data_IF_338934465697
#
_entry.id   IF_338934465697
#
_cell.length_a   1.000
_cell.length_b   1.000
_cell.length_c   1.000
_cell.angle_alpha   90.00
_cell.angle_beta   90.00
_cell.angle_gamma   90.00
#
_symmetry.space_group_name_H-M   'P 1'
#
loop_
_entity.id
_entity.type
_entity.pdbx_description
1 polymer ?
#
# COMPACT_ATOMS: atom_id res chain seq x y z
N UNK A 1 -19.81 -7.49 -2.14
CA UNK A 1 -19.49 -6.13 -2.01
C UNK A 1 -20.07 -5.50 -0.71
N UNK A 2 -21.43 -5.46 -0.12
CA UNK A 2 -21.73 -4.57 0.56
C UNK A 2 -20.90 -4.89 2.07
N UNK A 3 -20.91 -6.09 1.86
CA UNK A 3 -19.68 -6.31 3.27
C UNK A 3 -18.22 -5.82 3.07
N UNK A 4 -18.09 -5.93 1.85
CA UNK A 4 -16.37 -5.24 1.22
C UNK A 4 -16.25 -3.62 1.60
N UNK A 5 -17.17 -3.04 0.33
CA UNK A 5 -17.34 -1.94 0.61
C UNK A 5 -17.42 -1.05 2.96
N UNK A 6 -18.27 -1.70 2.93
CA UNK A 6 -18.64 -1.66 4.37
C UNK A 6 -17.13 -1.62 5.43
N UNK A 7 -16.45 -2.93 4.91
CA UNK A 7 -15.08 -2.82 5.61
C UNK A 7 -14.49 -2.11 5.58
N UNK A 8 -14.03 -2.04 4.16
CA UNK A 8 -12.80 -0.53 3.63
C UNK A 8 -13.72 0.64 4.61
N UNK A 9 -14.92 1.28 4.25
CA UNK A 9 -14.88 2.21 5.31
C UNK A 9 -14.27 2.60 6.69
N UNK A 10 -15.00 1.29 7.51
CA UNK A 10 -14.90 1.36 8.86
C UNK A 10 -13.37 1.28 9.03
N UNK A 11 -12.20 0.79 8.19
CA UNK A 11 -10.82 1.06 8.49
C UNK A 11 -10.29 2.17 8.20
N UNK A 12 -11.00 3.27 7.17
CA UNK A 12 -10.29 4.70 6.67
C UNK A 12 -10.06 5.00 8.16
N UNK A 13 -11.38 5.47 8.89
CA UNK A 13 -10.76 6.04 10.10
C UNK A 13 -9.67 6.25 10.97
N UNK A 14 -9.46 4.42 11.54
CA UNK A 14 -8.17 3.81 12.22
C UNK A 14 -7.10 4.78 11.35
N UNK A 15 -6.99 4.43 9.73
CA UNK A 15 -5.47 4.55 8.88
C UNK A 15 -5.56 6.34 9.34
N UNK A 16 -6.69 7.18 8.79
CA UNK A 16 -6.44 8.59 9.31
C UNK A 16 -5.83 8.69 10.28
N UNK A 17 -6.28 8.39 11.48
CA UNK A 17 -6.12 8.93 12.93
C UNK A 17 -4.54 7.90 13.32
N UNK A 18 -4.03 7.07 12.75
CA UNK A 18 -2.70 6.66 12.65
C UNK A 18 -2.00 7.18 12.14
N UNK A 19 -1.85 7.91 11.38
CA UNK A 19 -1.47 9.10 9.96
C UNK A 19 -0.97 10.01 10.77
N UNK A 20 -2.34 10.75 11.76
CA UNK A 20 -2.37 11.79 12.28
C UNK A 20 -1.07 11.74 13.47
N UNK A 21 -1.49 10.64 13.95
CA UNK A 21 -0.64 10.73 15.18
C UNK A 21 1.32 10.88 14.85
N UNK A 22 1.84 9.76 13.44
CA UNK A 22 2.91 10.06 12.71
C UNK A 22 3.23 11.28 12.39
N UNK A 23 2.38 12.06 11.78
CA UNK A 23 2.81 12.96 10.98
C UNK A 23 3.04 14.57 12.40
N UNK A 24 2.12 13.94 13.53
CA UNK A 24 2.56 15.18 14.89
C UNK A 24 3.98 14.67 16.00
N UNK A 25 4.07 13.16 15.41
CA UNK A 25 5.33 12.67 15.76
C UNK A 25 6.54 13.06 14.94
N UNK A 26 6.12 13.25 13.65
CA UNK A 26 7.29 14.03 13.03
C UNK A 26 7.33 15.32 12.45
N UNK A 27 7.06 16.28 13.50
CA UNK A 27 6.69 17.81 13.43
C UNK A 27 7.11 18.62 14.60
N UNK A 28 7.12 18.27 15.56
CA UNK A 28 7.62 18.49 16.94
C UNK A 28 8.82 17.81 17.32
N UNK A 29 10.10 18.76 16.32
CA UNK A 29 11.39 19.47 16.66
C UNK A 29 12.75 18.25 16.66
N UNK A 30 12.19 17.01 17.63
CA UNK A 30 13.20 16.14 18.26
C UNK A 30 13.52 14.42 17.83
N UNK A 31 13.43 14.23 17.04
CA UNK A 31 13.35 12.47 16.51
C UNK A 31 14.17 11.94 15.87
N UNK A 32 15.23 12.84 15.11
CA UNK A 32 15.85 11.78 13.92
C UNK A 32 17.61 12.30 14.62
N UNK A 33 18.03 11.56 15.48
CA UNK A 33 19.49 11.44 15.54
C UNK A 33 19.70 10.39 14.29
N UNK A 34 21.05 10.85 14.05
CA UNK A 34 21.38 10.13 12.68
C UNK A 34 21.33 8.94 12.64
N UNK A 35 21.10 8.14 13.72
CA UNK A 35 21.46 6.64 13.99
C UNK A 35 20.60 5.74 14.27
N UNK A 36 19.21 6.12 14.14
CA UNK A 36 18.03 5.19 14.55
C UNK A 36 17.41 4.72 13.04
N UNK A 37 17.58 2.76 13.42
CA UNK A 37 16.84 2.19 11.81
C UNK A 37 15.86 2.65 11.18
N UNK A 38 14.87 3.06 12.53
CA UNK A 38 13.36 3.76 12.11
C UNK A 38 13.51 4.64 11.43
N UNK A 39 14.70 5.91 10.71
CA UNK A 39 14.63 6.57 9.88
C UNK A 39 14.50 6.49 8.41
N UNK A 40 14.69 5.62 8.50
CA UNK A 40 14.71 4.38 6.56
C UNK A 40 12.93 4.60 6.57
N UNK A 41 12.31 4.34 7.41
CA UNK A 41 10.78 4.25 7.17
C UNK A 41 10.01 5.87 6.59
N UNK A 42 10.53 6.86 7.55
CA UNK A 42 9.78 8.06 7.53
C UNK A 42 10.79 9.47 6.91
N UNK A 43 11.68 8.93 6.63
CA UNK A 43 12.51 9.78 5.85
C UNK A 43 13.28 8.86 4.23
N UNK A 44 12.49 9.46 3.08
CA UNK A 44 13.05 8.33 2.32
C UNK A 44 14.28 9.04 1.75
N UNK A 45 15.77 7.66 2.03
CA UNK A 45 17.30 7.75 1.75
C UNK A 45 17.35 8.98 0.63
N UNK A 46 17.80 10.17 1.53
CA UNK A 46 18.29 11.47 0.56
C UNK A 46 19.81 10.70 0.16
N UNK A 47 19.19 9.68 -0.96
CA UNK A 47 20.42 9.49 -2.22
C UNK A 47 20.75 10.91 -2.89
N UNK A 48 21.40 12.05 -1.98
CA UNK A 48 21.15 13.06 -2.60
C UNK A 48 21.90 14.20 -1.38
N UNK A 49 22.86 14.20 -0.45
CA UNK A 49 23.84 14.87 0.28
C UNK A 49 24.60 14.91 -0.65
N UNK A 50 24.87 15.90 -1.74
CA UNK A 50 25.81 16.13 -2.73
C UNK A 50 25.66 15.45 -4.06
N UNK A 51 25.32 16.00 -5.19
CA UNK A 51 25.50 15.70 -6.59
C UNK A 51 26.56 15.37 -6.66
N UNK A 52 26.95 13.87 -6.75
CA UNK A 52 27.96 13.08 -7.21
C UNK A 52 28.22 11.83 -6.73
N UNK A 53 27.96 10.90 -7.65
CA UNK A 53 28.30 9.90 -7.64
C UNK A 53 27.60 8.64 -6.58
N UNK A 54 26.29 8.24 -7.19
CA UNK A 54 26.02 7.04 -6.51
C UNK A 54 25.49 6.20 -7.93
N UNK A 55 25.97 5.41 -8.61
CA UNK A 55 25.43 4.35 -9.56
C UNK A 55 24.60 3.37 -9.10
N UNK A 56 23.94 3.46 -7.96
CA UNK A 56 23.83 2.43 -6.52
C UNK A 56 22.16 2.07 -7.34
N UNK A 57 21.18 1.10 -8.34
CA UNK A 57 20.58 0.83 -8.43
C UNK A 57 19.32 0.50 -7.07
N UNK A 58 18.62 1.29 -7.08
CA UNK A 58 17.63 1.27 -6.21
C UNK A 58 17.22 -0.21 -5.99
N UNK A 59 16.89 -0.95 -5.07
CA UNK A 59 16.22 -2.16 -4.36
C UNK A 59 14.63 -2.07 -4.42
N UNK A 60 14.05 -2.04 -5.09
CA UNK A 60 12.67 -2.06 -5.24
C UNK A 60 11.85 -3.83 -4.88
N UNK A 61 10.51 -3.14 -3.92
CA UNK A 61 9.73 -4.31 -3.72
C UNK A 61 8.59 -3.97 -4.08
N UNK A 62 7.79 -5.35 -5.06
CA UNK A 62 6.41 -4.38 -6.20
C UNK A 62 5.88 -5.58 -4.98
N UNK A 63 4.85 -4.91 -4.29
CA UNK A 63 3.24 -6.08 -4.13
C UNK A 63 2.19 -5.86 -5.40
N UNK A 64 1.90 -6.80 -5.63
CA UNK A 64 0.82 -6.67 -6.70
C UNK A 64 -0.58 -7.31 -6.15
N UNK A 65 -1.69 -6.28 -5.89
CA UNK A 65 -3.17 -7.35 -5.84
C UNK A 65 -3.57 -7.31 -6.93
N UNK A 66 -4.22 -8.78 -7.12
CA UNK A 66 -5.37 -9.23 -8.42
C UNK A 66 -6.00 -10.32 -7.83
N UNK A 67 -7.15 -10.42 -8.72
CA UNK A 67 -8.16 -11.39 -8.16
C UNK A 67 -7.51 -13.41 -8.26
N UNK A 68 -8.09 -13.73 -7.71
CA UNK A 68 -7.50 -15.44 -8.19
C UNK A 68 -8.89 -15.83 -9.41
N UNK A 69 -9.90 -15.18 -9.78
CA UNK A 69 -10.58 -15.84 -10.81
C UNK A 69 -10.74 -14.76 -11.64
N UNK A 70 -10.84 -14.72 -12.53
CA UNK A 70 -11.62 -14.10 -13.92
C UNK A 70 -13.06 -13.79 -13.68
N UNK A 71 -13.31 -13.06 -15.23
CA UNK A 71 -14.67 -12.56 -14.90
C UNK A 71 -15.15 -11.60 -14.31
N UNK A 72 -13.92 -10.38 -13.89
CA UNK A 72 -14.00 -9.47 -13.24
C UNK A 72 -13.79 -7.80 -14.09
N UNK A 73 -14.47 -7.98 -15.68
CA UNK A 73 -14.00 -6.94 -16.29
C UNK A 73 -12.38 -6.48 -16.95
N UNK A 74 -12.34 -5.48 -16.26
CA UNK A 74 -10.73 -4.53 -17.07
C UNK A 74 -9.91 -4.64 -15.63
N UNK A 75 -10.79 -5.52 -14.53
CA UNK A 75 -9.94 -5.07 -13.13
C UNK A 75 -8.57 -5.63 -13.35
N UNK A 76 -8.03 -6.93 -13.60
CA UNK A 76 -6.74 -7.21 -13.76
C UNK A 76 -5.57 -7.15 -14.50
N UNK A 77 -6.55 -6.71 -15.82
CA UNK A 77 -5.82 -5.90 -17.04
C UNK A 77 -5.04 -5.10 -16.47
N UNK A 78 -6.06 -3.95 -16.01
CA UNK A 78 -5.43 -2.49 -15.34
C UNK A 78 -4.83 -2.88 -14.76
N UNK A 79 -4.52 -3.43 -13.33
CA UNK A 79 -3.09 -3.86 -12.73
C UNK A 79 -2.02 -4.13 -13.40
N UNK A 80 -2.03 -5.29 -14.42
CA UNK A 80 -1.43 -5.54 -15.43
C UNK A 80 -0.32 -4.36 -16.15
N UNK A 81 -1.40 -4.08 -16.78
CA UNK A 81 -1.01 -2.89 -17.36
C UNK A 81 -0.23 -1.46 -16.94
N UNK A 82 -0.60 -1.78 -15.65
CA UNK A 82 0.45 -0.78 -14.57
C UNK A 82 1.65 -1.44 -14.15
N UNK A 83 1.38 -1.98 -13.89
CA UNK A 83 3.02 -2.97 -13.00
C UNK A 83 3.66 -3.58 -14.09
N UNK A 84 3.41 -4.05 -15.05
CA UNK A 84 4.21 -4.77 -16.31
C UNK A 84 5.23 -3.77 -16.69
N UNK A 85 5.34 -2.39 -17.21
CA UNK A 85 5.71 -1.21 -17.70
C UNK A 85 6.93 -1.18 -16.78
N UNK A 86 6.82 -0.93 -15.16
CA UNK A 86 7.38 -0.76 -13.93
C UNK A 86 8.62 -1.18 -14.14
N UNK A 87 7.98 -3.05 -14.16
CA UNK A 87 9.29 -3.68 -13.87
C UNK A 87 9.71 -4.32 -15.32
N UNK A 88 9.58 -3.18 -16.45
CA UNK A 88 10.24 -3.47 -17.27
C UNK A 88 11.54 -2.71 -16.77
N UNK A 89 11.32 -1.08 -16.72
CA UNK A 89 11.81 0.08 -16.69
C UNK A 89 12.75 -0.43 -15.20
N UNK A 90 12.06 -0.84 -13.80
CA UNK A 90 12.97 -1.58 -12.81
C UNK A 90 13.43 -2.67 -12.68
N UNK A 91 15.05 -2.78 -13.33
CA UNK A 91 14.94 -4.59 -13.62
C UNK A 91 15.33 -5.22 -11.75
N UNK A 92 16.09 -3.97 -10.97
CA UNK A 92 16.13 -4.24 -9.66
C UNK A 92 15.02 -4.42 -8.75
N UNK A 93 13.59 -4.95 -9.34
CA UNK A 93 12.43 -5.07 -8.66
C UNK A 93 12.36 -6.35 -8.09
N UNK A 94 11.85 -6.99 -7.14
CA UNK A 94 11.35 -8.02 -6.58
C UNK A 94 9.63 -8.03 -6.58
N UNK A 95 9.31 -8.82 -6.76
CA UNK A 95 7.65 -9.09 -7.23
C UNK A 95 7.00 -9.85 -6.07
N UNK A 96 6.25 -9.67 -5.49
CA UNK A 96 5.03 -10.19 -4.65
C UNK A 96 3.80 -10.41 -4.94
N UNK A 97 3.24 -11.47 -5.23
CA UNK A 97 2.09 -11.07 -5.84
C UNK A 97 0.67 -11.65 -5.11
N UNK A 98 -0.68 -11.30 -5.12
CA UNK A 98 -1.33 -11.71 -4.25
C UNK A 98 -2.63 -11.77 -5.18
N UNK A 99 -2.84 -12.89 -5.31
CA UNK A 99 -4.53 -13.55 -6.50
C UNK A 99 -3.14 -14.15 -7.23
N UNK A 100 -3.95 -15.16 -7.74
CA UNK A 100 -3.61 -16.25 -8.98
C UNK A 100 -3.35 -16.00 -10.25
N UNK A 101 -4.28 -14.96 -10.46
CA UNK A 101 -4.35 -14.27 -12.01
C UNK A 101 -3.25 -13.04 -12.06
N UNK A 102 -2.61 -12.48 -11.26
CA UNK A 102 -1.71 -11.39 -11.51
C UNK A 102 -0.29 -12.38 -11.46
N UNK A 103 -0.25 -13.35 -10.49
CA UNK A 103 1.22 -14.50 -10.70
C UNK A 103 1.33 -15.55 -11.97
N UNK A 104 -0.05 -15.93 -12.37
CA UNK A 104 0.06 -16.61 -13.92
C UNK A 104 0.58 -15.48 -15.16
N UNK A 105 -0.60 -14.42 -15.00
CA UNK A 105 -0.06 -13.34 -16.50
C UNK A 105 1.32 -12.74 -16.05
N UNK A 106 1.68 -12.92 -14.56
CA UNK A 106 3.03 -12.19 -14.66
C UNK A 106 4.31 -12.72 -15.32
N UNK A 107 4.25 -14.08 -14.67
CA UNK A 107 5.15 -15.41 -14.82
C UNK A 107 4.63 -15.76 -16.75
N UNK A 108 3.91 -15.53 -16.88
CA UNK A 108 3.75 -15.80 -18.93
C UNK A 108 4.51 -14.40 -18.99
N UNK A 109 4.31 -13.01 -18.83
CA UNK A 109 5.05 -12.35 -19.35
C UNK A 109 6.74 -12.29 -19.09
N UNK A 110 7.32 -13.49 -18.49
CA UNK A 110 9.05 -13.99 -18.21
C UNK A 110 9.20 -13.09 -16.92
N UNK A 111 8.41 -12.82 -16.08
CA UNK A 111 9.01 -11.86 -14.93
C UNK A 111 9.03 -13.20 -13.16
N UNK A 112 10.29 -12.90 -12.60
CA UNK A 112 10.08 -13.51 -11.85
C UNK A 112 9.23 -13.40 -10.79
N UNK A 113 8.60 -13.99 -10.23
CA UNK A 113 7.85 -13.75 -8.77
C UNK A 113 8.33 -14.59 -7.48
N UNK A 114 8.55 -13.48 -6.39
CA UNK A 114 9.51 -14.20 -5.64
C UNK A 114 8.54 -14.71 -4.46
N UNK A 115 7.59 -14.24 -4.40
CA UNK A 115 6.46 -14.73 -3.25
C UNK A 115 5.09 -14.35 -3.91
N UNK A 116 4.64 -15.35 -3.94
CA UNK A 116 2.84 -15.72 -4.48
C UNK A 116 1.89 -16.24 -3.41
N UNK A 117 1.17 -15.18 -3.12
CA UNK A 117 -0.57 -15.84 -2.46
C UNK A 117 -1.46 -15.89 -2.90
N UNK A 118 -2.30 -16.86 -2.82
CA UNK A 118 -3.89 -16.57 -3.20
C UNK A 118 -4.30 -15.99 -2.15
N UNK A 119 -4.87 -14.90 -2.88
CA UNK A 119 -5.91 -13.90 -2.26
C UNK A 119 -7.11 -14.60 -1.41
N UNK A 120 -7.46 -14.86 -0.27
CA UNK A 120 -8.26 -14.87 0.88
C UNK A 120 -9.78 -13.91 0.42
N UNK A 121 -10.95 -14.31 -0.76
CA UNK A 121 -11.93 -13.52 -1.39
C UNK A 121 -13.14 -13.32 -0.24
N UNK A 122 -12.85 -14.26 0.86
CA UNK A 122 -14.17 -14.64 1.87
C UNK A 122 -13.67 -13.97 3.46
N UNK A 123 -12.61 -13.58 3.68
CA UNK A 123 -12.23 -13.44 5.30
C UNK A 123 -11.39 -11.78 5.13
N UNK A 124 -12.64 -11.14 6.21
CA UNK A 124 -12.02 -9.69 6.55
C UNK A 124 -10.78 -9.36 6.88
N UNK A 125 -10.23 -10.55 7.59
CA UNK A 125 -8.62 -10.57 7.99
C UNK A 125 -7.95 -12.15 7.04
N UNK A 126 -7.40 -11.33 6.30
CA UNK A 126 -6.51 -11.97 5.14
C UNK A 126 -5.17 -12.56 5.65
N UNK A 127 -4.71 -13.59 6.40
CA UNK A 127 -3.16 -13.60 7.17
C UNK A 127 -1.77 -13.41 6.05
N UNK A 128 -2.55 -13.62 4.96
CA UNK A 128 -1.07 -13.11 4.44
C UNK A 128 -1.01 -11.64 3.80
N UNK A 129 -1.89 -10.75 4.55
CA UNK A 129 -1.36 -9.40 4.64
C UNK A 129 -0.71 -9.46 6.14
N UNK A 130 -0.52 -10.07 6.87
CA UNK A 130 0.28 -10.41 7.86
C UNK A 130 1.86 -10.48 7.98
N UNK A 131 1.62 -11.37 6.47
CA UNK A 131 3.09 -12.64 6.61
C UNK A 131 3.83 -11.29 5.52
N UNK A 132 2.87 -10.61 4.28
CA UNK A 132 3.80 -9.94 3.40
C UNK A 132 4.34 -8.96 3.99
N UNK A 133 3.77 -7.91 5.00
CA UNK A 133 4.02 -7.14 5.63
C UNK A 133 5.21 -7.19 6.48
N UNK A 134 5.05 -8.14 7.18
CA UNK A 134 6.56 -8.48 8.04
C UNK A 134 7.62 -9.03 7.28
N UNK A 135 7.66 -9.59 6.51
CA UNK A 135 8.57 -9.97 5.08
C UNK A 135 9.19 -8.65 4.99
N UNK A 136 8.22 -7.59 4.55
CA UNK A 136 8.66 -6.37 3.71
C UNK A 136 9.19 -5.30 4.58
N UNK A 137 8.71 -5.21 6.06
CA UNK A 137 9.03 -4.34 6.56
C UNK A 137 10.52 -5.15 7.24
N UNK A 138 10.83 -6.76 7.37
CA UNK A 138 12.18 -7.04 7.99
C UNK A 138 13.23 -6.47 6.68
N UNK A 139 12.80 -6.77 5.29
CA UNK A 139 13.80 -6.32 4.39
C UNK A 139 13.84 -4.84 3.98
N UNK A 140 13.04 -4.37 4.66
CA UNK A 140 12.94 -2.93 4.33
C UNK A 140 13.86 -2.02 5.52
N UNK A 141 14.06 -3.07 6.50
CA UNK A 141 14.61 -2.09 8.09
C UNK A 141 16.23 -2.84 7.54
N UNK A 142 16.72 -4.20 7.25
CA UNK A 142 17.71 -4.92 7.33
C UNK A 142 18.43 -3.77 5.74
N UNK A 143 17.36 -3.13 4.77
CA UNK A 143 18.12 -2.57 3.83
C UNK A 143 18.00 -3.56 2.70
N UNK A 144 17.73 -4.45 2.34
CA UNK A 144 17.77 -5.29 1.53
C UNK A 144 16.72 -4.67 0.56
N UNK A 145 15.97 -3.80 0.18
CA UNK A 145 14.96 -3.15 -0.14
C UNK A 145 15.08 -1.69 -0.13
N UNK A 146 15.18 -0.47 -0.80
CA UNK A 146 15.24 0.85 -0.66
C UNK A 146 13.57 1.20 -0.73
N UNK A 147 12.87 0.75 -1.37
CA UNK A 147 11.46 0.86 -1.61
C UNK A 147 10.48 0.10 -2.04
N UNK A 148 9.32 0.36 -1.46
CA UNK A 148 8.28 -0.85 -1.43
C UNK A 148 7.05 -0.21 -2.01
N UNK A 149 6.47 -0.43 -2.80
CA UNK A 149 5.28 -0.43 -3.63
C UNK A 149 4.48 -1.35 -4.15
N UNK A 150 2.94 -0.69 -4.16
CA UNK A 150 2.01 -1.74 -4.15
C UNK A 150 0.88 -1.54 -5.09
N UNK A 151 0.76 -2.36 -5.99
CA UNK A 151 0.01 -2.00 -6.80
C UNK A 151 -1.57 -2.78 -6.63
N UNK A 152 -2.52 -1.75 -6.83
CA UNK A 152 -3.68 -2.21 -6.07
C UNK A 152 -4.98 -1.60 -7.27
N UNK A 153 -6.05 -1.98 -6.99
CA UNK A 153 -7.20 -0.75 -7.62
C UNK A 153 -8.02 0.06 -6.59
N UNK A 154 -7.87 1.14 -6.20
CA UNK A 154 -8.37 2.04 -5.75
C UNK A 154 -10.08 2.28 -5.59
N UNK A 155 -10.79 1.95 -5.02
CA UNK A 155 -12.29 2.19 -5.08
C UNK A 155 -12.31 3.09 -4.83
N UNK A 156 -13.38 4.13 -6.09
CA UNK A 156 -13.65 5.40 -5.68
C UNK A 156 -15.59 5.06 -5.76
N UNK A 157 -16.26 4.45 -6.62
CA UNK A 157 -17.44 4.09 -6.65
C UNK A 157 -17.77 2.11 -7.23
N UNK A 158 -19.32 2.45 -7.30
CA UNK A 158 -19.46 0.93 -8.24
C UNK A 158 -19.16 1.55 -9.42
N UNK A 159 -18.96 2.11 -10.09
CA UNK A 159 -18.18 2.26 -11.31
C UNK A 159 -17.36 2.60 -11.71
N UNK A 160 -16.57 3.54 -11.07
CA UNK A 160 -15.12 4.07 -10.78
C UNK A 160 -14.42 3.51 -9.91
N UNK A 161 -13.17 2.54 -10.18
CA UNK A 161 -12.50 1.57 -10.29
C UNK A 161 -10.85 2.46 -10.45
N UNK A 162 -10.03 2.36 -10.02
CA UNK A 162 -8.64 2.92 -11.08
C UNK A 162 -7.98 2.25 -10.23
N UNK A 163 -6.66 1.75 -11.26
CA UNK A 163 -5.79 0.71 -10.74
C UNK A 163 -4.60 2.24 -10.74
N UNK A 164 -3.70 1.90 -9.16
CA UNK A 164 -3.07 2.87 -8.75
C UNK A 164 -1.70 2.47 -8.56
N UNK A 165 -0.47 2.71 -8.63
CA UNK A 165 0.67 2.61 -7.70
C UNK A 165 1.05 3.43 -6.60
N UNK A 166 1.33 3.13 -5.13
CA UNK A 166 1.19 3.81 -4.45
C UNK A 166 2.63 3.12 -3.54
N UNK A 167 3.48 4.09 -2.95
CA UNK A 167 4.47 3.71 -2.08
C UNK A 167 3.86 3.65 -0.60
N UNK A 168 4.47 2.33 -0.04
CA UNK A 168 4.12 1.47 1.21
C UNK A 168 5.18 1.99 2.35
N UNK A 169 6.53 1.70 1.66
CA UNK A 169 7.97 2.37 2.28
C UNK A 169 8.44 2.70 1.57
N UNK A 170 9.55 3.72 2.11
CA UNK A 170 9.19 4.94 2.98
C UNK A 170 7.80 5.65 2.81
N UNK A 171 7.36 5.51 3.96
CA UNK A 171 6.04 6.56 3.98
C UNK A 171 6.66 8.16 3.39
N UNK A 172 5.32 8.24 2.97
CA UNK A 172 5.20 9.27 2.16
C UNK A 172 3.81 9.96 2.65
N UNK A 173 4.16 11.15 3.12
CA UNK A 173 2.82 12.48 3.23
C UNK A 173 2.03 12.51 2.44
N UNK A 174 2.12 12.44 0.90
CA UNK A 174 1.61 12.49 -0.05
C UNK A 174 1.07 11.14 -0.94
N UNK A 175 1.42 10.10 -0.52
CA UNK A 175 0.59 8.52 -0.84
C UNK A 175 -0.28 7.87 0.10
N UNK A 176 -1.17 8.48 0.55
CA UNK A 176 -2.21 7.97 1.44
C UNK A 176 -2.70 6.82 1.16
N UNK A 177 -3.06 5.85 1.39
CA UNK A 177 -4.00 4.26 0.99
C UNK A 177 -5.08 5.06 1.18
N UNK A 178 -6.35 4.90 0.36
CA UNK A 178 -7.54 4.53 0.28
C UNK A 178 -8.39 5.82 0.57
N UNK A 179 -8.01 7.12 0.85
CA UNK A 179 -7.94 8.22 0.77
C UNK A 179 -8.10 8.76 -0.69
N UNK A 180 -9.86 9.30 -1.69
CA UNK A 180 -9.15 9.84 -2.74
C UNK A 180 -8.88 11.21 -2.34
N UNK A 181 -7.70 11.60 -3.40
CA UNK A 181 -7.04 12.70 -2.87
C UNK A 181 -8.27 14.21 -2.61
N UNK A 182 -9.45 14.16 -2.86
CA UNK A 182 -10.27 15.07 -2.07
C UNK A 182 -11.12 14.62 -0.55
N UNK A 183 -10.85 13.43 -0.15
CA UNK A 183 -11.15 12.95 1.15
C UNK A 183 -10.06 13.09 2.24
N UNK A 184 -8.73 13.10 1.86
CA UNK A 184 -7.66 13.42 2.32
C UNK A 184 -7.68 14.69 3.20
N UNK A 185 -8.19 16.28 2.39
CA UNK A 185 -7.99 17.06 2.58
C UNK A 185 -8.56 17.75 3.68
N UNK A 186 -9.85 17.19 3.83
CA UNK A 186 -10.75 17.86 4.46
C UNK A 186 -10.97 16.97 5.86
N UNK A 187 -10.72 15.81 6.19
CA UNK A 187 -10.23 14.84 7.00
C UNK A 187 -9.25 15.40 7.63
N UNK A 188 -8.05 15.59 6.96
CA UNK A 188 -6.98 16.41 7.37
C UNK A 188 -6.93 18.11 8.14
N UNK A 189 -7.74 18.61 6.93
CA UNK A 189 -8.10 19.72 7.84
C UNK A 189 -8.51 19.49 9.29
N UNK A 190 -9.39 19.07 9.73
CA UNK A 190 -10.35 18.89 11.02
C UNK A 190 -8.75 18.19 12.12
N UNK A 191 -7.56 17.49 11.67
CA UNK A 191 -6.97 17.15 12.79
C UNK A 191 -5.93 18.07 12.48
N UNK A 192 -5.80 19.21 11.83
CA UNK A 192 -4.52 20.27 11.55
C UNK A 192 -5.46 21.17 12.99
N UNK A 193 -6.36 21.09 13.34
CA UNK A 193 -7.34 21.61 14.52
C UNK A 193 -6.47 21.58 15.95
N UNK A 194 -5.92 20.12 16.47
CA UNK A 194 -5.20 20.12 17.40
C UNK A 194 -3.99 20.75 17.93
N UNK A 195 -4.16 21.40 19.53
CA UNK A 195 -2.68 22.03 19.39
C UNK A 195 -1.06 21.07 18.53
N UNK A 196 -0.28 22.17 18.37
CA UNK A 196 1.00 21.75 17.25
C UNK A 196 1.70 21.57 18.81
N UNK A 197 1.73 21.46 19.83
CA UNK A 197 2.93 21.71 21.15
C UNK A 197 1.78 20.30 22.05
N UNK A 198 1.43 19.13 21.84
CA UNK A 198 1.50 18.52 22.63
C UNK A 198 2.48 17.49 22.54
N UNK A 199 2.74 17.64 23.84
CA UNK A 199 4.00 17.06 24.22
C UNK A 199 3.50 15.38 25.06
N UNK A 200 4.50 14.52 24.02
CA UNK A 200 3.77 12.80 24.48
C UNK A 200 4.81 12.37 25.50
N UNK A 201 4.62 11.76 26.64
CA UNK A 201 5.37 10.82 27.53
C UNK A 201 5.26 9.23 26.71
N UNK A 202 6.27 8.85 26.19
CA UNK A 202 6.59 7.77 25.61
C UNK A 202 6.96 6.32 26.66
N UNK A 203 6.51 5.11 26.44
CA UNK A 203 6.74 4.45 27.54
C UNK A 203 6.74 2.99 26.28
N UNK A 204 8.00 1.69 26.52
CA UNK A 204 8.80 2.37 26.94
C UNK A 204 9.99 3.55 26.63
N UNK A 205 10.13 3.60 25.61
CA UNK A 205 10.78 4.73 25.29
C UNK A 205 10.95 4.82 23.40
N UNK A 206 10.92 6.07 22.87
CA UNK A 206 10.51 6.72 21.60
C UNK A 206 10.89 5.94 20.39
N UNK A 207 11.65 5.56 20.79
CA UNK A 207 12.47 4.12 19.83
C UNK A 207 11.70 3.34 19.16
N UNK A 208 11.73 2.19 19.92
CA UNK A 208 10.79 1.49 20.12
C UNK A 208 9.24 1.47 19.78
N UNK A 209 8.71 2.74 20.31
CA UNK A 209 7.24 2.95 19.98
C UNK A 209 7.19 3.26 18.37
N UNK A 210 8.43 4.10 17.82
CA UNK A 210 8.23 4.46 16.71
C UNK A 210 8.66 3.06 15.70
N UNK A 211 9.45 2.39 15.97
CA UNK A 211 9.65 0.87 15.06
C UNK A 211 7.88 0.45 15.20
N UNK A 212 7.47 0.11 16.54
CA UNK A 212 6.16 -0.54 16.48
C UNK A 212 4.92 0.16 15.73
N UNK A 213 5.06 1.51 15.76
CA UNK A 213 4.43 2.31 15.01
C UNK A 213 4.30 2.39 13.16
N UNK A 214 5.80 1.79 12.63
CA UNK A 214 6.08 1.70 11.45
C UNK A 214 5.43 0.65 10.77
N UNK A 215 5.54 -0.60 11.99
CA UNK A 215 5.01 -1.86 11.63
C UNK A 215 3.48 -1.61 11.71
N UNK A 216 2.65 -1.28 12.41
CA UNK A 216 1.41 -0.92 12.44
C UNK A 216 0.30 -0.61 11.38
N UNK A 217 1.23 0.75 10.78
CA UNK A 217 0.93 1.58 10.06
C UNK A 217 1.14 0.75 8.74
N UNK A 218 2.32 0.38 8.10
CA UNK A 218 2.43 -0.66 6.88
C UNK A 218 1.29 -1.79 7.05
N UNK A 219 1.04 -2.61 8.06
CA UNK A 219 -0.34 -3.31 8.42
C UNK A 219 -1.26 -2.35 7.86
N UNK A 220 -1.60 -1.96 8.59
CA UNK A 220 -2.67 -0.62 8.22
C UNK A 220 -3.44 -0.31 6.45
N UNK A 221 -2.08 0.47 6.27
CA UNK A 221 -1.71 0.44 4.35
C UNK A 221 -2.31 -0.44 3.76
N UNK A 222 -1.72 -1.91 3.77
CA UNK A 222 -1.97 -2.57 3.36
C UNK A 222 -3.22 -3.48 3.22
N UNK A 223 -3.48 -3.49 4.49
CA UNK A 223 -4.57 -3.77 4.92
C UNK A 223 -5.87 -3.23 3.89
N UNK A 224 -5.72 -2.17 4.45
CA UNK A 224 -6.85 -1.10 3.24
C UNK A 224 -6.63 -1.26 1.54
N UNK A 225 -5.39 -1.48 1.37
CA UNK A 225 -5.29 -2.06 0.06
C UNK A 225 -6.27 -2.94 -0.37
N UNK A 226 -5.64 -3.90 0.38
CA UNK A 226 -6.47 -5.22 -0.16
C UNK A 226 -7.80 -5.23 0.06
N UNK A 227 -8.93 -4.52 0.88
CA UNK A 227 -9.90 -3.80 1.52
C UNK A 227 -10.88 -3.93 0.05
N UNK A 228 -9.65 -2.21 -0.38
CA UNK A 228 -9.81 -1.50 -1.81
C UNK A 228 -9.77 -2.58 -2.67
N UNK A 229 -9.22 -3.57 -2.98
CA UNK A 229 -8.76 -4.28 -4.43
C UNK A 229 -10.12 -5.12 -4.27
N UNK A 230 -10.38 -5.83 -2.97
CA UNK A 230 -11.88 -6.50 -3.20
C UNK A 230 -12.79 -5.15 -2.65
N UNK A 231 -13.34 -4.68 -2.41
CA UNK A 231 -14.51 -4.27 -2.96
C UNK A 231 -14.76 -3.71 -4.37
N UNK A 232 -13.38 -3.02 -4.87
CA UNK A 232 -12.96 -2.95 -6.81
C UNK A 232 -13.37 -4.41 -7.21
N UNK A 233 -13.18 -5.39 -6.79
CA UNK A 233 -12.82 -6.47 -7.89
C UNK A 233 -14.84 -6.93 -7.92
N UNK A 234 -15.45 -7.08 -6.70
CA UNK A 234 -16.84 -6.95 -6.72
C UNK A 234 -17.54 -6.29 -7.24
N UNK A 235 -17.27 -4.62 -7.40
CA UNK A 235 -17.91 -4.47 -8.34
C UNK A 235 -17.44 -3.88 -9.64
N UNK A 236 -16.34 -4.11 -10.36
CA UNK A 236 -16.08 -5.00 -11.54
C UNK A 236 -16.65 -5.86 -12.15
N UNK A 237 -17.03 -6.93 -11.55
CA UNK A 237 -17.35 -7.93 -11.08
C UNK A 237 -19.04 -8.01 -11.71
N UNK A 238 -19.81 -7.13 -10.86
CA UNK A 238 -20.93 -7.17 -11.05
C UNK A 238 -21.61 -6.24 -12.32
N UNK A 239 -20.56 -5.33 -12.63
CA UNK A 239 -20.66 -4.60 -13.62
C UNK A 239 -20.60 -5.47 -15.36
N UNK A 240 -19.35 -6.42 -15.26
CA UNK A 240 -18.49 -7.25 -15.84
C UNK A 240 -20.01 -8.47 -16.28
N UNK A 241 -20.32 -8.57 -15.46
CA UNK A 241 -21.63 -9.72 -15.40
C UNK A 241 -23.14 -9.25 -16.19
N UNK A 242 -23.54 -8.24 -15.28
CA UNK A 242 -24.50 -7.13 -15.79
C UNK A 242 -23.99 -6.97 -17.92
N UNK A 243 -23.45 -6.56 -18.07
CA UNK A 243 -23.25 -6.16 -19.59
C UNK A 243 -23.07 -7.39 -20.37
N UNK A 244 -22.58 -8.24 -19.92
CA UNK A 244 -23.05 -9.34 -20.73
C UNK A 244 -24.29 -10.65 -20.58
N UNK A 245 -24.79 -10.12 -19.86
CA UNK A 245 -26.55 -10.56 -19.54
C UNK A 245 -27.02 -9.33 -20.51
N UNK A 246 -26.60 -8.34 -20.45
CA UNK A 246 -27.91 -7.14 -21.39
C UNK A 246 -27.56 -7.10 -23.00
N UNK A 247 -25.85 -7.88 -23.18
CA UNK A 247 -25.38 -8.33 -24.51
C UNK A 247 -26.01 -9.94 -25.23
N UNK A 248 -26.24 -10.88 -24.37
CA UNK A 248 -26.60 -11.70 -24.57
C UNK A 248 -28.70 -11.86 -24.89
N UNK A 249 -28.73 -10.76 -24.54
CA UNK A 249 -30.45 -10.46 -25.09
C UNK A 249 -30.88 -9.76 -26.73
#
# INVERSE_FOLDING_TARGET
>A
MRKSVEATLRTRNYHAFAWGIVDRLINSQLWFDSISPVKRFFEPNRVGGQAGESNTQEHTTLIVFTSNRGLCGAFNSNIIKLAAPYLKENKNTELITIGNRGASTLTALGKEIKLAYQKNDTAIEDSSVREIIDHVYYKFKNGETDKVLVAYTDYKSAISQNAVLKQLYPFSRTQQFGLGQNDTSRKMEDMKQAPKNLEYLYEPNKYDLLEYLALRIGQAELYQALLESNASEHSSRMVAMKNATDAAK
#
